data_IF_041900414688
#
_entry.id   IF_041900414688
#
_cell.length_a   1.000
_cell.length_b   1.000
_cell.length_c   1.000
_cell.angle_alpha   90.00
_cell.angle_beta   90.00
_cell.angle_gamma   90.00
#
_symmetry.space_group_name_H-M   'P 1'
#
loop_
_entity.id
_entity.type
_entity.pdbx_description
1 polymer ?
#
# COMPACT_ATOMS: atom_id res chain seq x y z
N UNK A 1 12.31 -10.38 3.50
CA UNK A 1 11.64 -8.27 3.21
C UNK A 1 10.15 -8.87 3.05
N UNK A 2 9.24 -8.24 3.82
CA UNK A 2 8.06 -8.19 3.74
C UNK A 2 7.09 -7.35 2.53
N UNK A 3 6.06 -7.39 2.14
CA UNK A 3 5.42 -6.83 1.37
C UNK A 3 5.43 -5.46 1.72
N UNK A 4 5.35 -4.94 2.88
CA UNK A 4 5.17 -3.52 3.54
C UNK A 4 6.64 -3.18 3.24
N UNK A 5 7.86 -3.82 3.60
CA UNK A 5 8.88 -3.25 3.81
C UNK A 5 9.29 -2.94 2.35
N UNK A 6 9.16 -3.45 1.13
CA UNK A 6 9.66 -3.44 0.12
C UNK A 6 8.11 -2.11 -0.47
N UNK A 7 7.02 -2.33 -0.01
CA UNK A 7 6.37 -0.91 -0.49
C UNK A 7 6.82 0.57 0.03
N UNK A 8 7.60 0.51 0.92
CA UNK A 8 8.69 1.77 2.22
C UNK A 8 9.21 1.89 0.94
N UNK A 9 10.15 1.29 0.69
CA UNK A 9 11.58 1.58 -0.68
C UNK A 9 10.63 1.93 -1.70
N UNK A 10 9.15 1.45 -2.38
CA UNK A 10 8.93 2.04 -3.62
C UNK A 10 8.78 3.88 -3.33
N UNK A 11 7.77 3.79 -2.02
CA UNK A 11 7.37 5.16 -1.58
C UNK A 11 8.64 6.07 -1.58
N UNK A 12 9.58 5.83 -1.18
CA UNK A 12 11.00 6.13 -1.25
C UNK A 12 11.42 6.29 -2.68
N UNK A 13 11.50 5.58 -3.75
CA UNK A 13 11.48 5.69 -5.13
C UNK A 13 10.93 6.54 -5.53
N UNK A 14 9.60 7.59 -4.81
CA UNK A 14 9.40 8.28 -5.96
C UNK A 14 7.80 7.36 -6.05
N UNK A 15 7.28 6.04 -5.55
CA UNK A 15 5.80 5.56 -5.90
C UNK A 15 4.67 6.27 -4.85
N UNK A 16 4.19 7.09 -6.09
CA UNK A 16 3.28 7.97 -4.57
C UNK A 16 1.53 7.78 -5.62
N UNK A 17 0.99 7.08 -5.87
CA UNK A 17 0.07 6.49 -6.47
C UNK A 17 -0.28 5.27 -5.59
N UNK A 18 -1.49 5.72 -4.88
CA UNK A 18 -1.96 5.04 -3.75
C UNK A 18 -2.86 3.36 -4.63
N UNK A 19 -3.35 3.92 -5.80
CA UNK A 19 -3.89 2.16 -6.56
C UNK A 19 -2.60 1.72 -6.17
N UNK A 20 -1.32 1.76 -6.55
CA UNK A 20 -0.39 0.71 -6.71
C UNK A 20 -0.21 -0.10 -5.08
N UNK A 21 -0.71 0.47 -4.36
CA UNK A 21 -0.63 0.01 -2.86
C UNK A 21 -1.72 -0.98 -2.65
N UNK A 22 -2.94 -0.48 -3.29
CA UNK A 22 -4.26 -1.28 -2.78
C UNK A 22 -4.13 -2.80 -3.47
N UNK A 23 -3.14 -3.08 -4.39
CA UNK A 23 -3.14 -4.73 -4.73
C UNK A 23 -2.70 -5.08 -3.79
N UNK A 24 -1.50 -4.61 -3.05
CA UNK A 24 -0.97 -6.02 -1.70
C UNK A 24 -1.97 -5.36 -0.63
N UNK A 25 -2.84 -5.65 -0.22
CA UNK A 25 -3.78 -5.45 0.41
C UNK A 25 -4.42 -6.34 0.65
N UNK A 26 -4.83 -7.32 1.88
CA UNK A 26 -4.71 -8.70 1.76
C UNK A 26 -3.52 -9.90 1.39
N UNK A 27 -2.71 -9.47 0.47
CA UNK A 27 -1.36 -9.61 -0.37
C UNK A 27 0.11 -9.36 0.70
N UNK A 28 -0.10 -9.33 2.21
CA UNK A 28 0.94 -9.42 2.75
C UNK A 28 0.95 -7.38 3.27
N UNK A 29 0.00 -6.60 2.93
CA UNK A 29 0.09 -5.54 3.25
C UNK A 29 -1.23 -5.33 3.88
N UNK A 30 -1.76 -4.79 5.25
CA UNK A 30 -2.88 -4.39 6.04
C UNK A 30 -3.28 -3.07 5.81
N UNK A 31 -4.73 -2.77 5.96
CA UNK A 31 -5.15 -1.58 5.63
C UNK A 31 -4.85 -0.28 6.21
N UNK A 32 -4.12 -1.12 7.63
CA UNK A 32 -3.10 0.35 8.46
C UNK A 32 -2.03 0.44 7.64
N UNK A 33 -1.25 -0.67 7.05
CA UNK A 33 -0.10 -0.25 6.41
C UNK A 33 -0.24 0.36 5.24
N UNK A 34 -1.50 0.70 4.33
CA UNK A 34 -1.60 0.76 3.12
C UNK A 34 -1.72 2.38 3.90
N UNK A 35 -2.92 2.59 5.00
CA UNK A 35 -2.73 4.25 5.10
C UNK A 35 -1.42 4.86 5.49
N UNK A 36 -0.33 4.36 6.66
CA UNK A 36 0.85 4.82 6.37
C UNK A 36 1.53 4.99 5.37
N UNK A 37 1.55 3.80 4.46
CA UNK A 37 2.36 4.88 2.93
C UNK A 37 1.51 5.76 2.54
N UNK A 38 0.31 5.82 1.99
CA UNK A 38 -0.62 6.27 1.44
C UNK A 38 -0.59 7.93 1.79
N UNK A 39 -1.16 7.98 3.06
CA UNK A 39 -1.71 8.49 3.76
C UNK A 39 -3.42 8.69 3.31
N UNK A 40 -4.23 7.63 2.87
CA UNK A 40 -5.37 7.52 2.65
C UNK A 40 -5.77 6.38 3.20
N UNK A 41 -7.04 5.82 3.43
CA UNK A 41 -7.58 5.03 4.04
C UNK A 41 -8.30 4.00 2.97
N UNK A 42 -8.08 2.86 2.90
CA UNK A 42 -8.00 1.76 2.02
C UNK A 42 -9.32 1.60 1.85
N UNK A 43 -9.68 2.07 0.46
CA UNK A 43 -11.27 1.79 0.15
C UNK A 43 -11.15 0.59 -0.91
N UNK A 44 -11.88 -1.01 -0.48
CA UNK A 44 -12.35 -2.09 -1.47
C UNK A 44 -12.49 -1.23 -2.52
N UNK A 45 -12.30 -2.22 -4.09
CA UNK A 45 -12.89 -2.15 -4.90
C UNK A 45 -14.54 -2.56 -4.85
N UNK A 46 -15.11 -1.49 -4.98
CA UNK A 46 -16.52 -2.29 -5.47
C UNK A 46 -16.71 -3.87 -6.44
N UNK A 47 -17.21 -4.73 -5.82
CA UNK A 47 -17.24 -5.76 -6.61
C UNK A 47 -18.32 -5.91 -7.64
#
# INVERSE_FOLDING_TARGET
MTTYQMCLIFKSWGQNDPNYYKVFVGNGLTEEQYKEITGEDYTAPES
#
